data_IF_772348536066
#
_entry.id   IF_772348536066
#
_cell.length_a   1.000
_cell.length_b   1.000
_cell.length_c   1.000
_cell.angle_alpha   90.00
_cell.angle_beta   90.00
_cell.angle_gamma   90.00
#
_symmetry.space_group_name_H-M   'P 1'
#
loop_
_entity.id
_entity.type
_entity.pdbx_description
1 polymer ?
#
# COMPACT_ATOMS: atom_id res chain seq x y z
N UNK A 1 -24.13 5.38 18.15
CA UNK A 1 -23.19 4.22 17.78
C UNK A 1 -22.18 5.40 16.57
N UNK A 2 -21.10 5.28 17.05
CA UNK A 2 -20.34 6.33 16.21
C UNK A 2 -20.07 5.77 14.76
N UNK A 3 -20.53 6.48 13.47
CA UNK A 3 -19.99 6.46 12.22
C UNK A 3 -18.69 5.57 11.88
N UNK A 4 -18.59 4.74 11.07
CA UNK A 4 -17.41 3.77 11.16
C UNK A 4 -16.57 4.83 10.16
N UNK A 5 -14.93 4.29 10.57
CA UNK A 5 -14.08 5.16 9.83
C UNK A 5 -14.44 4.88 8.39
N UNK A 6 -14.08 5.92 7.72
CA UNK A 6 -14.27 5.90 6.13
C UNK A 6 -13.00 5.97 4.98
N UNK A 7 -12.55 5.08 4.74
CA UNK A 7 -10.85 4.29 4.40
C UNK A 7 -11.27 4.64 2.28
N UNK A 8 -10.83 5.34 2.04
CA UNK A 8 -10.17 5.36 0.53
C UNK A 8 -8.64 5.21 -0.05
N UNK A 9 -8.62 4.37 -1.02
CA UNK A 9 -7.48 3.87 -1.41
C UNK A 9 -7.09 3.74 -2.86
N UNK A 10 -5.91 4.68 -3.26
CA UNK A 10 -5.40 4.53 -5.03
C UNK A 10 -4.01 4.01 -4.77
N UNK A 11 -4.45 2.69 -5.93
CA UNK A 11 -3.57 1.44 -6.06
C UNK A 11 -2.93 1.37 -7.57
N UNK A 12 -2.31 0.61 -7.27
CA UNK A 12 -1.79 -0.13 -9.06
C UNK A 12 -2.55 -0.77 -9.29
N UNK A 13 -2.90 -1.98 -8.27
CA UNK A 13 -3.27 -3.27 -9.18
C UNK A 13 -4.80 -3.50 -8.17
N UNK A 14 -5.29 -4.50 -8.18
CA UNK A 14 -6.60 -4.89 -7.27
C UNK A 14 -6.23 -5.70 -6.22
N UNK A 15 -4.91 -6.09 -6.78
CA UNK A 15 -4.16 -7.12 -5.20
C UNK A 15 -3.93 -6.13 -4.64
N UNK A 16 -3.04 -4.98 -4.67
CA UNK A 16 -2.21 -3.99 -3.63
C UNK A 16 -4.03 -3.76 -2.98
N UNK A 17 -5.26 -3.35 -3.47
CA UNK A 17 -6.24 -2.92 -2.40
C UNK A 17 -6.83 -3.99 -1.71
N UNK A 18 -6.23 -5.48 -2.17
CA UNK A 18 -7.28 -6.27 -1.18
C UNK A 18 -5.94 -6.40 0.02
N UNK A 19 -4.55 -6.61 -0.17
CA UNK A 19 -3.69 -6.27 1.00
C UNK A 19 -3.29 -5.40 1.45
N UNK A 20 -4.21 -3.95 1.24
CA UNK A 20 -3.94 -2.70 2.00
C UNK A 20 -5.47 -2.77 2.79
N UNK A 21 -6.71 -3.33 1.92
CA UNK A 21 -7.60 -3.67 3.25
C UNK A 21 -7.86 -4.73 4.42
N UNK A 22 -6.62 -5.80 4.21
CA UNK A 22 -6.26 -6.68 5.15
C UNK A 22 -5.30 -5.84 6.21
N UNK A 23 -4.85 -5.38 5.84
CA UNK A 23 -3.91 -4.17 6.67
C UNK A 23 -4.20 -3.49 7.95
N UNK A 24 -5.11 -2.14 6.78
CA UNK A 24 -6.24 -1.71 7.50
C UNK A 24 -7.58 -2.27 8.60
N UNK A 25 -7.65 -3.71 8.28
CA UNK A 25 -8.38 -4.17 8.98
C UNK A 25 -7.94 -4.58 10.26
N UNK A 26 -6.37 -5.01 10.12
CA UNK A 26 -5.49 -5.56 11.19
C UNK A 26 -5.00 -4.40 12.40
N UNK A 27 -4.75 -3.35 11.58
CA UNK A 27 -4.80 -2.33 12.42
C UNK A 27 -5.58 -1.54 13.32
N UNK A 28 -7.04 -1.69 12.55
CA UNK A 28 -8.37 -1.22 13.58
C UNK A 28 -8.89 -2.02 14.30
N UNK A 29 -8.12 -3.06 14.43
CA UNK A 29 -8.25 -4.28 16.17
C UNK A 29 -9.60 -4.57 16.20
N UNK A 30 -10.60 -4.99 14.94
CA UNK A 30 -11.97 -5.20 14.86
C UNK A 30 -12.92 -3.88 14.72
N UNK A 31 -12.19 -2.49 14.96
CA UNK A 31 -13.28 -1.88 14.79
C UNK A 31 -13.90 -1.91 13.28
N UNK A 32 -14.97 -1.27 13.03
CA UNK A 32 -15.46 -0.88 11.69
C UNK A 32 -15.34 0.43 11.05
N UNK A 33 -15.19 -0.09 9.80
CA UNK A 33 -14.10 0.97 8.73
C UNK A 33 -15.22 0.35 7.25
N UNK A 34 -15.35 1.72 6.30
CA UNK A 34 -15.76 1.70 4.76
C UNK A 34 -14.34 1.45 4.36
N UNK A 35 -14.13 0.76 3.04
CA UNK A 35 -13.19 0.73 2.69
C UNK A 35 -13.57 0.88 1.11
N UNK A 36 -13.14 1.88 0.55
CA UNK A 36 -13.21 1.97 -1.04
C UNK A 36 -12.03 2.07 -1.48
N UNK A 37 -12.21 1.47 -3.15
CA UNK A 37 -11.20 1.52 -3.88
C UNK A 37 -11.38 2.80 -5.23
N UNK A 38 -10.45 4.17 -4.88
CA UNK A 38 -10.95 5.04 -6.05
C UNK A 38 -10.21 4.23 -7.43
N UNK A 39 -8.80 3.95 -7.61
CA UNK A 39 -8.22 3.79 -8.34
C UNK A 39 -7.62 2.44 -8.30
N UNK A 40 -7.69 1.60 -9.23
CA UNK A 40 -8.99 1.05 -10.13
C UNK A 40 -10.04 1.53 -9.61
N UNK A 41 -11.04 1.93 -10.07
CA UNK A 41 -12.37 1.87 -10.15
C UNK A 41 -13.15 0.39 -9.80
N UNK A 42 -13.15 -0.33 -8.57
CA UNK A 42 -14.18 -1.53 -8.16
C UNK A 42 -14.34 -2.00 -9.41
N UNK A 43 -15.75 -2.83 -9.70
CA UNK A 43 -16.02 -4.04 -10.69
C UNK A 43 -15.40 -3.67 -12.26
N UNK A 44 -14.88 -2.71 -12.24
CA UNK A 44 -14.37 -2.32 -13.77
C UNK A 44 -12.84 -2.82 -13.78
N UNK A 45 -12.48 -2.60 -12.32
CA UNK A 45 -10.98 -3.24 -12.63
C UNK A 45 -10.72 -4.44 -12.67
N UNK A 46 -11.62 -5.55 -12.24
CA UNK A 46 -12.02 -6.84 -12.21
C UNK A 46 -12.81 -7.20 -13.50
N UNK A 47 -13.45 -6.44 -14.43
CA UNK A 47 -14.02 -6.64 -15.92
C UNK A 47 -12.69 -6.27 -16.83
N UNK A 48 -11.66 -5.80 -16.50
CA UNK A 48 -10.33 -5.43 -17.02
C UNK A 48 -10.86 -4.19 -17.99
N UNK A 49 -11.82 -3.48 -17.54
CA UNK A 49 -11.92 -2.44 -17.60
C UNK A 49 -11.28 -1.21 -16.94
N UNK A 50 -9.96 -0.76 -16.75
CA UNK A 50 -9.19 -0.33 -15.29
C UNK A 50 -9.78 1.06 -15.38
N UNK A 51 -11.39 1.60 -14.87
CA UNK A 51 -12.02 3.02 -14.75
C UNK A 51 -11.62 3.89 -15.98
N UNK A 52 -11.61 5.06 -15.73
CA UNK A 52 -11.46 6.07 -16.61
C UNK A 52 -9.79 6.21 -16.54
N UNK A 53 -8.64 6.24 -15.56
CA UNK A 53 -7.49 5.91 -15.75
C UNK A 53 -6.98 5.33 -15.93
N UNK A 54 -7.21 3.93 -15.98
CA UNK A 54 -6.88 2.82 -16.95
C UNK A 54 -5.84 1.87 -15.61
N UNK A 55 -5.38 1.20 -16.01
CA UNK A 55 -4.24 -0.06 -15.23
C UNK A 55 -2.99 0.51 -14.82
N UNK A 56 -2.24 -0.24 -13.49
CA UNK A 56 -1.17 0.23 -13.15
C UNK A 56 -0.27 1.77 -12.22
N UNK A 57 0.49 1.87 -12.24
CA UNK A 57 0.99 3.04 -11.71
C UNK A 57 0.72 3.92 -12.45
N UNK A 58 0.08 4.29 -14.01
CA UNK A 58 0.03 5.11 -15.04
C UNK A 58 -1.59 5.50 -14.63
N UNK A 59 -2.56 5.00 -14.05
CA UNK A 59 -3.35 5.36 -13.45
C UNK A 59 -3.48 6.08 -11.92
N UNK A 60 -2.52 5.19 -11.41
CA UNK A 60 -2.46 6.47 -9.74
C UNK A 60 -2.22 7.74 -10.30
N UNK A 61 -0.98 8.30 -11.60
CA UNK A 61 -0.67 9.50 -11.94
C UNK A 61 -1.64 9.89 -12.14
N UNK A 62 -3.08 9.24 -13.49
CA UNK A 62 -4.34 9.89 -14.08
C UNK A 62 -4.82 10.58 -12.80
N UNK A 63 -5.10 9.48 -12.13
CA UNK A 63 -6.63 9.75 -10.53
C UNK A 63 -5.47 10.90 -9.63
N UNK A 64 -4.29 11.11 -9.27
CA UNK A 64 -2.99 12.08 -8.72
C UNK A 64 -3.69 13.49 -9.37
N UNK A 65 -3.29 13.74 -10.89
CA UNK A 65 -3.47 14.35 -11.22
C UNK A 65 -4.92 15.22 -11.51
N UNK A 66 -6.08 14.36 -12.10
CA UNK A 66 -7.25 14.40 -11.81
C UNK A 66 -7.83 15.10 -10.44
N UNK A 67 -7.51 14.28 -9.56
CA UNK A 67 -7.81 15.24 -7.94
C UNK A 67 -7.24 16.36 -7.64
N UNK A 68 -6.52 16.36 -8.01
CA UNK A 68 -4.74 17.73 -7.75
C UNK A 68 -5.91 19.04 -8.93
N UNK A 69 -6.00 18.92 -9.99
CA UNK A 69 -6.73 19.54 -10.69
C UNK A 69 -8.30 20.28 -10.52
N UNK A 70 -9.42 19.25 -10.02
CA UNK A 70 -10.48 19.36 -9.05
C UNK A 70 -10.18 19.98 -7.59
N UNK A 71 -8.59 20.50 -6.89
CA UNK A 71 -8.37 20.63 -5.95
C UNK A 71 -7.73 22.23 -6.49
N UNK A 72 -8.15 22.62 -7.45
CA UNK A 72 -6.98 23.92 -8.18
C UNK A 72 -5.46 24.00 -7.59
N UNK A 73 -5.05 22.92 -7.92
CA UNK A 73 -3.52 22.53 -8.11
C UNK A 73 -3.48 21.17 -6.92
N UNK A 74 -3.99 21.20 -6.00
CA UNK A 74 -3.60 20.03 -4.79
C UNK A 74 -4.17 19.32 -4.52
N UNK A 75 -4.16 18.53 -3.70
CA UNK A 75 -4.87 17.43 -3.23
C UNK A 75 -5.80 17.80 -2.02
N UNK A 76 -5.46 18.63 -1.57
CA UNK A 76 -5.73 19.51 0.06
C UNK A 76 -7.33 20.35 -0.50
N UNK A 77 -7.16 20.39 -1.53
CA UNK A 77 -8.47 21.25 -2.21
C UNK A 77 -9.34 20.44 -2.54
N UNK A 78 -9.25 19.04 -2.92
CA UNK A 78 -9.83 17.93 -3.52
C UNK A 78 -10.94 17.74 -3.06
N UNK A 79 -12.55 16.90 -3.34
CA UNK A 79 -13.45 16.76 -2.68
C UNK A 79 -13.52 15.10 -1.89
N UNK A 80 -11.73 14.72 -2.61
CA UNK A 80 -11.18 13.40 -1.65
C UNK A 80 -11.18 13.71 -0.47
N UNK A 81 -10.25 14.56 0.05
CA UNK A 81 -10.53 14.73 1.52
C UNK A 81 -11.25 14.69 2.42
N UNK A 82 -12.61 15.62 1.16
CA UNK A 82 -13.92 15.98 2.57
C UNK A 82 -14.61 14.50 2.54
N UNK A 83 -14.51 13.54 1.86
CA UNK A 83 -15.18 12.65 1.43
C UNK A 83 -15.00 11.59 2.52
N UNK A 84 -13.42 11.23 2.55
CA UNK A 84 -12.87 10.44 3.22
C UNK A 84 -12.53 10.66 4.54
N UNK A 85 -11.84 9.91 5.73
CA UNK A 85 -11.66 10.52 7.10
C UNK A 85 -9.95 9.96 6.75
N UNK A 86 -9.54 8.75 5.92
CA UNK A 86 -8.29 8.18 5.37
C UNK A 86 -8.09 7.95 3.94
N UNK A 87 -7.09 8.66 3.37
CA UNK A 87 -6.55 8.40 1.93
C UNK A 87 -5.60 7.47 2.11
N UNK A 88 -5.04 6.91 1.21
CA UNK A 88 -3.98 6.12 1.12
C UNK A 88 -3.74 6.21 -0.25
N UNK A 89 -2.85 6.67 -0.71
CA UNK A 89 -1.85 6.21 -2.05
C UNK A 89 -0.86 5.50 -2.37
N UNK A 90 -1.03 4.71 -2.98
CA UNK A 90 0.04 3.43 -2.94
C UNK A 90 0.54 3.33 -4.48
N UNK A 91 2.09 3.33 -4.50
CA UNK A 91 3.17 3.16 -5.30
C UNK A 91 4.15 2.80 -5.23
N UNK A 92 4.29 1.34 -5.66
CA UNK A 92 5.37 0.13 -5.40
C UNK A 92 6.24 0.95 -6.36
N UNK A 93 7.73 0.73 -5.42
CA UNK A 93 9.20 1.76 -6.23
C UNK A 93 9.73 0.55 -7.32
N UNK A 94 9.12 -0.23 -7.71
CA UNK A 94 9.50 -0.52 -9.38
C UNK A 94 9.51 1.03 -10.07
N UNK A 95 8.28 1.54 -9.88
CA UNK A 95 7.62 2.69 -10.54
C UNK A 95 9.32 3.29 -10.40
N UNK A 96 10.27 3.56 -9.59
CA UNK A 96 11.37 4.69 -9.77
C UNK A 96 12.11 4.55 -10.89
N UNK A 97 11.84 3.31 -11.84
CA UNK A 97 12.78 2.94 -12.63
C UNK A 97 12.46 3.14 -13.82
N UNK A 98 10.73 3.65 -13.85
CA UNK A 98 9.83 3.92 -14.94
C UNK A 98 10.52 5.13 -15.77
N UNK A 99 9.86 5.59 -16.92
CA UNK A 99 9.51 6.60 -17.42
C UNK A 99 8.09 7.15 -18.15
N UNK A 100 7.68 8.29 -17.77
CA UNK A 100 6.41 8.80 -17.86
C UNK A 100 5.99 8.32 -19.17
N UNK A 101 6.62 8.05 -20.23
CA UNK A 101 6.35 7.69 -21.80
C UNK A 101 6.08 6.18 -21.68
N UNK A 102 6.61 5.13 -20.64
CA UNK A 102 6.15 4.09 -20.74
C UNK A 102 4.68 4.31 -20.11
N UNK A 103 4.21 4.58 -19.47
CA UNK A 103 2.67 4.95 -19.20
C UNK A 103 1.90 5.73 -20.26
N UNK A 104 2.65 6.19 -21.37
CA UNK A 104 1.57 7.12 -22.51
C UNK A 104 1.44 8.45 -21.88
N UNK A 105 2.09 8.57 -20.74
CA UNK A 105 2.30 10.55 -20.67
C UNK A 105 3.30 11.00 -21.11
N UNK A 106 2.76 12.39 -21.44
CA UNK A 106 3.85 12.85 -22.82
C UNK A 106 3.99 14.36 -22.44
N UNK A 107 3.22 15.01 -21.53
CA UNK A 107 3.70 15.87 -21.00
C UNK A 107 3.50 16.07 -19.19
N UNK A 108 4.27 15.24 -18.40
CA UNK A 108 4.06 15.42 -17.35
C UNK A 108 4.76 17.07 -16.44
N UNK A 109 4.12 17.66 -15.55
CA UNK A 109 4.76 18.82 -14.41
C UNK A 109 5.71 18.60 -14.43
N UNK A 110 6.74 17.83 -13.90
CA UNK A 110 7.90 17.24 -13.71
C UNK A 110 8.48 15.92 -14.68
N UNK A 111 10.01 15.96 -14.38
CA UNK A 111 10.38 14.95 -15.28
C UNK A 111 11.49 14.56 -14.00
N UNK A 112 10.92 13.83 -12.89
CA UNK A 112 11.04 13.23 -11.90
C UNK A 112 11.42 11.76 -12.01
N UNK A 113 11.27 10.84 -12.89
CA UNK A 113 11.69 9.52 -12.98
C UNK A 113 12.58 9.61 -14.25
N UNK A 114 13.10 7.91 -14.08
CA UNK A 114 13.55 7.96 -13.25
C UNK A 114 14.35 8.14 -12.21
N UNK A 115 13.89 7.54 -10.99
CA UNK A 115 13.72 8.21 -9.46
C UNK A 115 14.60 7.11 -8.59
N UNK A 116 14.86 6.04 -9.10
CA UNK A 116 15.45 4.77 -8.73
C UNK A 116 17.16 5.07 -7.98
N UNK A 117 17.01 4.64 -6.56
CA UNK A 117 18.42 4.44 -5.89
C UNK A 117 18.77 2.69 -5.29
N UNK A 118 20.41 2.69 -5.41
CA UNK A 118 20.56 1.74 -4.84
C UNK A 118 19.55 1.32 -3.41
N UNK A 119 19.04 -0.26 -3.40
CA UNK A 119 18.74 -0.93 -2.13
C UNK A 119 19.50 -1.99 -1.84
N UNK A 120 20.44 -2.18 -0.75
CA UNK A 120 19.99 -1.08 0.40
C UNK A 120 20.60 -0.11 0.68
N UNK A 121 20.03 1.07 1.75
CA UNK A 121 19.20 0.63 2.42
C UNK A 121 17.76 1.48 1.59
N UNK A 122 16.58 0.70 1.77
CA UNK A 122 15.13 0.95 1.42
C UNK A 122 14.36 2.01 1.11
N UNK A 123 14.84 3.16 2.09
CA UNK A 123 13.93 4.77 1.78
C UNK A 123 14.90 5.16 1.11
N UNK A 124 15.62 4.85 0.36
CA UNK A 124 16.57 6.09 -0.70
C UNK A 124 15.60 6.13 -1.90
N UNK A 125 15.04 4.78 -2.34
CA UNK A 125 13.82 4.68 -3.52
C UNK A 125 12.76 4.99 -3.22
N UNK A 126 12.27 4.60 -1.87
CA UNK A 126 10.78 4.94 -1.17
C UNK A 126 10.58 6.25 -1.47
N UNK A 127 11.84 7.09 -0.84
CA UNK A 127 11.33 9.15 -0.20
C UNK A 127 11.51 9.36 -1.32
N UNK A 128 12.70 9.31 -2.68
CA UNK A 128 12.62 9.89 -3.64
C UNK A 128 11.09 9.40 -4.38
N UNK A 129 10.20 8.50 -4.21
CA UNK A 129 8.76 8.31 -5.11
C UNK A 129 8.24 8.90 -4.16
N UNK A 130 8.20 9.47 -2.56
CA UNK A 130 6.91 9.80 -1.91
C UNK A 130 7.24 11.34 -2.73
N UNK A 131 7.81 11.62 -3.48
CA UNK A 131 8.41 13.05 -3.56
C UNK A 131 7.47 13.09 -5.10
N UNK A 132 7.73 12.08 -5.62
CA UNK A 132 7.33 11.96 -6.92
C UNK A 132 5.63 12.12 -7.35
N UNK A 133 5.29 11.38 -5.96
CA UNK A 133 3.91 10.92 -5.69
C UNK A 133 3.69 12.34 -5.22
N UNK A 134 4.05 13.07 -3.92
CA UNK A 134 2.95 14.59 -3.76
C UNK A 134 3.24 15.26 -5.05
N UNK A 135 4.04 15.44 -5.57
CA UNK A 135 3.66 16.10 -7.05
C UNK A 135 3.11 16.42 -7.97
N UNK A 136 2.71 14.57 -8.33
CA UNK A 136 1.50 14.39 -9.02
C UNK A 136 0.44 14.84 -7.86
N UNK A 137 0.25 14.70 -7.04
CA UNK A 137 -0.99 15.44 -5.62
C UNK A 137 -1.16 16.76 -6.32
N UNK A 138 0.01 17.60 -6.28
CA UNK A 138 0.17 19.22 -6.52
C UNK A 138 0.44 19.16 -5.05
N UNK A 139 1.23 18.50 -4.05
CA UNK A 139 1.19 18.49 -2.96
C UNK A 139 3.05 19.08 -2.21
N UNK A 140 3.30 20.04 -1.75
CA UNK A 140 4.86 19.70 -1.00
C UNK A 140 5.46 18.41 0.15
N UNK A 141 3.86 18.32 1.03
CA UNK A 141 4.20 17.65 2.22
C UNK A 141 3.44 16.94 2.12
N UNK A 142 2.95 15.59 2.79
CA UNK A 142 2.25 14.69 3.11
C UNK A 142 0.93 15.88 3.55
N UNK A 143 -0.52 15.66 2.79
CA UNK A 143 -1.71 15.98 3.20
C UNK A 143 -2.00 15.67 4.55
N UNK A 144 -3.40 16.55 5.57
CA UNK A 144 -3.53 15.23 6.75
C UNK A 144 -4.38 14.47 6.40
N UNK A 145 -4.43 13.72 7.26
CA UNK A 145 -5.36 12.30 6.49
C UNK A 145 -5.17 11.71 5.43
N UNK A 146 -3.75 11.72 4.87
CA UNK A 146 -3.25 11.12 3.47
C UNK A 146 -2.04 9.48 3.93
N UNK A 147 -1.57 8.88 3.09
CA UNK A 147 -0.76 8.18 3.90
C UNK A 147 0.33 7.60 2.44
N UNK A 148 1.23 8.42 2.34
CA UNK A 148 1.79 7.52 1.42
C UNK A 148 2.12 6.09 1.20
N UNK A 149 1.83 5.37 0.78
CA UNK A 149 2.17 3.99 1.00
C UNK A 149 2.99 3.37 -0.17
N UNK A 150 4.67 3.40 -0.07
CA UNK A 150 5.52 2.99 -1.13
C UNK A 150 6.23 2.15 -0.84
N UNK A 151 5.93 0.52 -1.08
CA UNK A 151 6.62 -0.66 -0.59
C UNK A 151 8.21 -0.73 -1.08
N UNK A 152 9.01 -0.64 -0.63
CA UNK A 152 10.37 -0.76 -1.75
C UNK A 152 10.93 -1.51 -2.75
N UNK A 153 10.11 -2.35 -3.60
CA UNK A 153 10.05 -2.85 -4.34
C UNK A 153 8.58 -2.89 -4.78
N UNK A 154 7.81 -4.38 -4.17
CA UNK A 154 6.50 -4.82 -4.29
C UNK A 154 6.05 -5.24 -3.26
N UNK A 155 4.83 -5.00 -2.72
CA UNK A 155 3.63 -5.11 -2.02
C UNK A 155 3.85 -6.60 -1.66
N UNK A 156 4.35 -7.97 -2.58
CA UNK A 156 4.68 -8.97 -2.33
C UNK A 156 5.47 -9.47 -1.12
N UNK A 157 6.45 -8.88 -1.01
CA UNK A 157 7.44 -9.13 -0.27
C UNK A 157 6.82 -8.69 1.16
N UNK A 158 6.17 -8.08 1.26
CA UNK A 158 5.38 -8.00 3.03
C UNK A 158 4.45 -9.26 3.19
N UNK A 159 3.20 -9.63 1.81
CA UNK A 159 2.81 -10.45 1.68
C UNK A 159 3.41 -11.61 2.20
N UNK A 160 4.74 -11.64 1.75
CA UNK A 160 5.55 -13.12 2.28
C UNK A 160 6.11 -13.44 3.68
N UNK A 161 6.32 -12.08 4.27
CA UNK A 161 6.66 -11.86 5.63
C UNK A 161 5.03 -12.23 6.22
N UNK A 162 3.89 -12.14 5.63
CA UNK A 162 3.07 -12.30 7.00
C UNK A 162 2.54 -13.55 7.16
N UNK A 163 2.20 -13.75 5.51
CA UNK A 163 2.01 -15.41 5.48
C UNK A 163 2.71 -16.11 5.76
N UNK A 164 4.23 -16.20 5.91
CA UNK A 164 5.37 -17.29 6.65
C UNK A 164 5.94 -16.49 7.36
N UNK A 165 5.49 -16.17 9.03
CA UNK A 165 6.12 -15.28 9.71
C UNK A 165 7.63 -15.99 10.52
N UNK A 166 7.58 -17.37 10.64
CA UNK A 166 8.51 -18.46 11.08
C UNK A 166 9.89 -18.52 9.62
N UNK A 167 9.18 -17.67 8.13
CA UNK A 167 10.49 -18.20 7.37
C UNK A 167 12.15 -17.53 7.68
N UNK A 168 13.13 -17.80 8.09
CA UNK A 168 14.10 -17.36 8.37
C UNK A 168 14.22 -16.24 6.75
N UNK A 169 14.01 -16.31 5.72
CA UNK A 169 14.80 -15.69 4.53
C UNK A 169 13.98 -14.56 4.35
N UNK A 170 12.23 -14.90 4.64
CA UNK A 170 11.66 -13.11 4.56
C UNK A 170 11.49 -12.64 6.06
N UNK A 171 12.21 -12.74 7.23
CA UNK A 171 12.62 -12.14 8.01
C UNK A 171 13.81 -11.30 8.14
N UNK A 172 14.40 -11.61 7.41
CA UNK A 172 15.66 -10.67 6.95
C UNK A 172 15.57 -9.25 7.09
N UNK A 173 16.59 -8.37 7.23
CA UNK A 173 15.91 -6.71 7.24
C UNK A 173 16.21 -6.02 6.33
N UNK A 174 16.01 -6.54 5.25
CA UNK A 174 16.79 -6.39 3.42
C UNK A 174 15.65 -7.19 2.78
N UNK A 175 14.81 -8.01 3.62
CA UNK A 175 13.68 -8.01 2.48
C UNK A 175 13.12 -7.64 1.19
N UNK A 176 12.66 -6.61 1.59
CA UNK A 176 12.29 -5.55 0.94
C UNK A 176 12.83 -4.85 -0.20
N UNK A 177 14.29 -5.18 0.00
CA UNK A 177 15.33 -4.93 -1.07
C UNK A 177 15.51 -6.38 -2.06
N UNK A 178 14.60 -6.99 -2.12
CA UNK A 178 14.80 -8.63 -2.84
C UNK A 178 14.18 -8.41 -3.76
N UNK A 179 14.94 -8.61 -5.41
CA UNK A 179 14.38 -7.86 -6.67
C UNK A 179 13.02 -8.98 -7.38
N UNK A 180 12.92 -10.44 -6.64
CA UNK A 180 11.97 -11.09 -7.02
C UNK A 180 11.13 -11.69 -5.91
N UNK A 181 10.29 -10.92 -5.65
CA UNK A 181 9.29 -11.57 -4.69
C UNK A 181 8.17 -12.10 -5.34
N UNK A 182 7.81 -11.66 -6.29
CA UNK A 182 6.74 -12.29 -7.06
C UNK A 182 6.76 -14.19 -7.67
N UNK A 183 8.47 -14.53 -7.94
CA UNK A 183 8.74 -15.52 -8.50
C UNK A 183 8.50 -16.12 -7.22
N UNK A 184 9.19 -15.72 -5.58
CA UNK A 184 8.92 -16.44 -4.70
C UNK A 184 7.27 -17.54 -4.62
N UNK A 185 6.03 -16.07 -4.69
CA UNK A 185 5.02 -16.53 -4.50
C UNK A 185 4.82 -17.45 -5.26
N UNK A 186 4.85 -17.92 -6.59
CA UNK A 186 4.45 -18.53 -7.90
C UNK A 186 5.46 -19.90 -7.65
N UNK A 187 6.70 -19.70 -6.75
CA UNK A 187 7.20 -20.94 -6.16
C UNK A 187 6.51 -21.45 -5.39
N UNK A 188 5.34 -21.47 -4.21
CA UNK A 188 4.71 -21.93 -3.40
C UNK A 188 3.67 -23.14 -4.13
N UNK A 189 3.67 -24.17 -3.08
CA UNK A 189 2.63 -25.43 -3.26
C UNK A 189 1.46 -24.77 -3.53
N UNK A 190 0.95 -24.74 -4.81
CA UNK A 190 -0.76 -24.63 -5.01
C UNK A 190 -2.00 -24.98 -4.00
N UNK A 191 -1.05 -25.55 -2.68
CA UNK A 191 -2.24 -26.43 -2.09
C UNK A 191 -2.18 -24.93 -0.83
N UNK A 192 -1.52 -24.07 -0.85
CA UNK A 192 -1.07 -23.19 0.10
C UNK A 192 -1.55 -21.31 -0.49
N UNK A 193 -1.97 -21.86 -2.23
CA UNK A 193 -2.24 -20.52 -2.68
C UNK A 193 -3.98 -21.01 -3.33
N UNK A 194 -4.87 -20.60 -2.30
CA UNK A 194 -6.27 -21.34 -2.85
C UNK A 194 -6.36 -19.51 -2.73
N UNK A 195 -7.03 -18.92 -3.96
CA UNK A 195 -7.65 -17.74 -3.82
C UNK A 195 -9.11 -17.38 -3.29
N UNK A 196 -9.52 -18.47 -2.41
CA UNK A 196 -11.09 -18.45 -2.12
C UNK A 196 -11.14 -19.04 -0.87
N UNK A 197 -10.50 -19.44 -0.14
CA UNK A 197 -10.38 -20.21 0.99
C UNK A 197 -9.29 -19.45 2.13
N UNK A 198 -8.70 -18.57 2.65
CA UNK A 198 -7.37 -18.41 3.10
C UNK A 198 -7.43 -17.13 3.46
N UNK A 199 -9.31 -16.57 3.73
CA UNK A 199 -9.59 -15.89 4.98
C UNK A 199 -9.54 -15.92 6.26
N UNK A 200 -9.02 -17.47 6.50
CA UNK A 200 -8.53 -18.49 7.30
C UNK A 200 -7.40 -18.12 8.02
N UNK A 201 -6.19 -17.67 7.16
CA UNK A 201 -4.97 -17.59 7.86
C UNK A 201 -4.64 -16.54 8.53
N UNK A 202 -5.57 -15.41 8.39
CA UNK A 202 -6.12 -14.18 9.60
C UNK A 202 -6.45 -14.38 10.60
N UNK A 203 -7.44 -15.64 10.61
CA UNK A 203 -8.06 -16.07 11.54
C UNK A 203 -7.48 -17.06 12.39
N UNK A 204 -6.57 -17.46 12.53
CA UNK A 204 -5.63 -18.08 12.71
C UNK A 204 -4.55 -17.38 13.88
N UNK A 205 -4.71 -16.38 13.86
CA UNK A 205 -4.09 -15.33 14.77
C UNK A 205 -4.88 -14.99 16.22
N UNK A 206 -6.36 -15.68 15.89
CA UNK A 206 -7.45 -15.61 17.20
C UNK A 206 -7.70 -16.55 17.98
N UNK A 207 -6.63 -17.80 17.88
CA UNK A 207 -6.63 -18.74 18.29
C UNK A 207 -5.48 -19.06 19.79
N UNK A 208 -4.94 -18.13 19.75
CA UNK A 208 -3.78 -18.15 20.79
C UNK A 208 -4.11 -17.13 22.07
N UNK A 209 -5.17 -16.67 22.42
CA UNK A 209 -5.52 -16.05 23.75
C UNK A 209 -6.26 -16.50 23.91
N UNK A 210 -6.76 -16.96 25.29
CA UNK A 210 -7.64 -17.34 26.19
C UNK A 210 -7.95 -16.30 27.26
N UNK A 211 -9.52 -15.86 27.32
CA UNK A 211 -9.21 -14.49 28.17
C UNK A 211 -8.97 -15.27 29.77
N UNK A 212 -7.83 -14.18 30.36
CA UNK A 212 -7.54 -14.49 31.12
C UNK A 212 -6.43 -14.64 32.39
N UNK A 213 -5.18 -15.74 31.34
CA UNK A 213 -3.99 -15.76 31.55
C UNK A 213 -3.00 -14.46 30.95
N UNK A 214 -2.17 -14.38 32.46
CA UNK A 214 -0.98 -13.28 32.38
C UNK A 214 0.11 -13.73 31.46
N UNK A 215 0.11 -12.48 30.15
CA UNK A 215 1.30 -12.40 29.33
C UNK A 215 2.28 -13.60 30.02
N UNK A 216 2.64 -14.63 29.15
CA UNK A 216 4.35 -14.95 29.33
C UNK A 216 5.25 -13.77 28.44
N UNK A 217 5.99 -13.22 28.76
CA UNK A 217 6.79 -12.22 28.61
C UNK A 217 7.84 -12.67 27.24
N UNK A 218 7.25 -13.80 26.34
CA UNK A 218 8.03 -14.22 25.31
C UNK A 218 7.23 -13.73 23.96
N UNK A 219 6.04 -12.84 24.23
CA UNK A 219 5.35 -12.66 23.25
C UNK A 219 5.90 -10.93 22.28
N UNK A 220 6.71 -10.48 23.47
CA UNK A 220 7.36 -9.15 22.76
C UNK A 220 7.83 -8.88 21.65
N UNK A 221 7.87 -10.23 20.96
CA UNK A 221 8.90 -10.15 19.45
C UNK A 221 7.80 -10.65 18.44
N UNK A 222 7.11 -10.10 18.22
CA UNK A 222 6.16 -10.39 16.72
C UNK A 222 6.22 -9.04 16.43
N UNK A 223 7.30 -8.15 15.92
CA UNK A 223 7.30 -6.77 15.69
C UNK A 223 7.93 -6.56 14.38
N UNK A 224 7.99 -7.23 13.14
CA UNK A 224 8.54 -6.88 12.01
C UNK A 224 7.25 -6.15 11.01
N UNK A 225 6.34 -6.87 10.74
CA UNK A 225 5.39 -6.69 10.12
C UNK A 225 4.81 -4.96 10.26
N UNK A 226 3.78 -5.14 11.56
CA UNK A 226 3.81 -3.78 11.91
C UNK A 226 4.67 -2.81 12.40
N UNK A 227 5.90 -3.39 12.40
CA UNK A 227 6.86 -1.55 12.43
C UNK A 227 7.21 -1.57 11.50
N UNK A 228 7.52 -1.74 10.58
CA UNK A 228 7.63 -1.40 9.05
C UNK A 228 6.44 -0.70 8.52
N UNK A 229 5.43 -0.81 8.78
CA UNK A 229 4.25 -0.17 8.28
C UNK A 229 3.77 0.65 8.86
N UNK A 230 3.74 0.42 10.52
CA UNK A 230 3.89 1.75 11.30
C UNK A 230 4.83 2.47 11.83
N UNK A 231 6.04 3.13 10.97
CA UNK A 231 6.80 3.29 10.95
C UNK A 231 6.73 4.06 10.08
N UNK A 232 6.12 3.96 9.02
CA UNK A 232 5.92 4.99 7.87
C UNK A 232 4.35 5.41 8.05
N UNK A 233 3.80 4.96 9.41
CA UNK A 233 2.02 5.57 9.41
C UNK A 233 2.43 6.78 10.49
N UNK A 234 3.67 6.49 11.38
CA UNK A 234 3.83 7.67 12.67
C UNK A 234 5.12 8.54 12.15
N UNK A 235 5.92 8.15 11.34
CA UNK A 235 6.85 9.45 10.67
C UNK A 235 6.00 10.66 10.13
N UNK A 236 4.99 9.99 9.19
CA UNK A 236 3.99 11.34 8.75
C UNK A 236 3.15 12.07 9.32
N UNK A 237 2.91 11.55 10.88
CA UNK A 237 1.54 12.06 11.17
C UNK A 237 1.74 13.12 12.99
N UNK A 238 3.15 13.40 12.43
CA UNK A 238 3.81 14.08 13.69
C UNK A 238 4.41 15.56 13.52
#
# INVERSE_FOLDING_TARGET
MSEPLRVAVVVEGPTDSIVLKAIVRSLLDGADFEFQTLQPEGAAAFEAKFGAHGPGWGGVYRWSRQAAEEGSGSLSGSSALSQWDLLIAHLDADVADKTYSSARIQSPPHHDLPCVKSCPPLHETTDALRTVLLRWLGEQTCPPRTILCTPSKTMDAWVLTAIFPGNATFQQRNWECHTDPEGQINALPKKNVSPRKDLTILKGVRKSVKPGQAYPLHLRKQHGFKKSFFVQLIEEGS
#
